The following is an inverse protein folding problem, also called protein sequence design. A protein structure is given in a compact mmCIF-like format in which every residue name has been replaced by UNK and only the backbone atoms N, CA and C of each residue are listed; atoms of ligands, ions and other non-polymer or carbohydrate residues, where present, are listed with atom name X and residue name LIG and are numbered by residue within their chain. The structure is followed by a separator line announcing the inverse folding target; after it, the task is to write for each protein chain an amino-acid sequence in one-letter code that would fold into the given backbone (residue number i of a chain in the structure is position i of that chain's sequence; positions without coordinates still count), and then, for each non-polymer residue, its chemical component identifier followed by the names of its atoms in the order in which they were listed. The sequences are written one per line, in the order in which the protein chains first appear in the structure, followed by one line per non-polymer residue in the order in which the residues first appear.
data_IF_036509596506
#
_entry.id   IF_036509596506
#
_cell.length_a   1.000
_cell.length_b   1.000
_cell.length_c   1.000
_cell.angle_alpha   90.00
_cell.angle_beta   90.00
_cell.angle_gamma   90.00
#
_symmetry.space_group_name_H-M   'P 1'
#
loop_
_entity.id
_entity.type
_entity.pdbx_description
1 polymer ?
#
# COMPACT_ATOMS: atom_id res chain seq x y z
N UNK A 1 12.57 6.98 -10.48
CA UNK A 1 11.86 7.71 -9.58
C UNK A 1 10.72 8.56 -10.47
N UNK A 2 9.72 8.32 -10.49
CA UNK A 2 8.14 8.89 -10.95
C UNK A 2 8.19 9.26 -10.21
N UNK A 3 8.49 10.85 -9.60
CA UNK A 3 7.56 11.63 -8.18
C UNK A 3 6.18 11.69 -8.81
N UNK A 4 5.09 11.01 -7.50
CA UNK A 4 3.71 11.22 -8.01
C UNK A 4 3.29 12.43 -8.17
N UNK A 5 4.32 13.81 -8.10
CA UNK A 5 4.28 15.22 -8.35
C UNK A 5 3.71 15.42 -10.06
N UNK A 6 4.95 14.72 -10.90
CA UNK A 6 4.95 15.10 -12.46
C UNK A 6 4.21 14.38 -12.77
N UNK A 7 3.05 13.19 -12.36
CA UNK A 7 2.04 12.57 -12.92
C UNK A 7 0.80 13.79 -13.22
N UNK A 8 1.17 14.59 -11.81
CA UNK A 8 -0.76 15.20 -11.76
C UNK A 8 0.31 16.76 -12.58
N UNK A 9 0.98 17.28 -12.41
CA UNK A 9 1.80 18.36 -13.22
C UNK A 9 1.47 18.35 -14.50
N UNK A 10 2.18 17.37 -15.43
CA UNK A 10 1.84 17.32 -17.07
C UNK A 10 0.46 17.64 -17.65
N UNK A 11 -0.40 16.87 -16.94
CA UNK A 11 -2.00 16.96 -17.60
C UNK A 11 -2.22 18.20 -17.17
N UNK A 12 -2.33 18.58 -16.16
CA UNK A 12 -2.50 20.39 -16.07
C UNK A 12 -1.59 21.17 -16.69
N UNK A 13 -0.39 20.96 -16.84
CA UNK A 13 0.46 21.87 -18.08
C UNK A 13 -0.45 22.17 -19.34
N UNK A 14 -0.74 20.30 -20.05
CA UNK A 14 -1.47 20.15 -21.09
C UNK A 14 -2.75 20.70 -21.03
N UNK A 15 -3.02 20.60 -19.85
CA UNK A 15 -4.93 21.63 -20.12
C UNK A 15 -4.61 23.12 -20.17
N UNK A 16 -3.76 23.47 -19.38
CA UNK A 16 -3.23 25.00 -19.24
C UNK A 16 -3.03 25.32 -20.69
N UNK A 17 -2.14 24.97 -21.17
CA UNK A 17 -1.50 25.45 -22.70
C UNK A 17 -2.74 25.27 -23.81
N UNK A 18 -3.42 24.26 -23.26
CA UNK A 18 -4.62 24.02 -24.35
C UNK A 18 -5.60 25.09 -24.16
N UNK A 19 -5.97 25.36 -23.21
CA UNK A 19 -7.09 26.64 -22.57
C UNK A 19 -6.22 27.42 -22.94
N UNK A 20 -5.27 28.27 -23.01
CA UNK A 20 -4.57 29.19 -23.07
C UNK A 20 -4.69 29.18 -25.25
N UNK A 21 -4.27 28.46 -25.98
CA UNK A 21 -3.99 28.44 -27.19
C UNK A 21 -5.52 28.45 -27.44
N UNK A 22 -6.41 28.04 -27.31
CA UNK A 22 -7.98 28.44 -27.61
C UNK A 22 -8.47 29.74 -27.55
N UNK A 23 -8.17 30.02 -26.42
CA UNK A 23 -8.02 31.69 -25.81
C UNK A 23 -7.77 32.74 -27.03
N UNK A 24 -5.94 32.20 -27.31
CA UNK A 24 -5.31 32.97 -28.39
C UNK A 24 -6.60 32.84 -30.07
N UNK A 25 -6.42 31.53 -30.28
CA UNK A 25 -7.00 31.23 -31.09
C UNK A 25 -7.94 32.10 -32.18
N UNK A 26 -9.27 32.26 -30.62
CA UNK A 26 -10.42 32.78 -30.95
C UNK A 26 -10.32 34.54 -30.55
N UNK A 27 -9.41 35.07 -30.28
CA UNK A 27 -9.20 36.01 -30.09
C UNK A 27 -8.92 37.22 -31.26
N UNK A 28 -8.05 35.79 -31.96
CA UNK A 28 -7.39 36.58 -33.39
C UNK A 28 -8.21 35.91 -34.74
N UNK A 29 -9.36 35.35 -34.50
CA UNK A 29 -10.30 35.41 -35.14
C UNK A 29 -11.79 35.39 -34.69
N UNK A 30 -11.54 36.79 -34.48
CA UNK A 30 -13.14 37.75 -33.91
C UNK A 30 -13.86 38.05 -35.02
N UNK A 31 -13.28 38.52 -36.19
CA UNK A 31 -13.71 39.35 -37.29
C UNK A 31 -14.05 37.52 -38.25
N UNK A 32 -13.89 36.47 -37.94
CA UNK A 32 -14.48 35.34 -38.79
C UNK A 32 -15.48 34.51 -38.11
N UNK A 33 -16.16 33.91 -39.35
CA UNK A 33 -17.50 33.32 -38.94
C UNK A 33 -17.54 31.92 -37.79
N UNK A 34 -18.43 31.78 -37.14
CA UNK A 34 -18.82 30.81 -35.92
C UNK A 34 -17.70 29.46 -36.61
N UNK A 35 -18.45 28.96 -37.66
CA UNK A 35 -17.89 27.65 -38.22
C UNK A 35 -15.44 27.37 -37.91
N UNK A 36 -15.12 28.50 -38.73
CA UNK A 36 -13.71 28.84 -38.53
C UNK A 36 -13.31 28.55 -37.01
N UNK A 37 -13.99 29.67 -36.18
CA UNK A 37 -13.41 29.54 -34.85
C UNK A 37 -13.76 28.11 -33.99
N UNK A 38 -14.93 27.68 -34.20
CA UNK A 38 -15.02 25.88 -34.08
C UNK A 38 -13.65 25.01 -34.80
N UNK A 39 -13.23 25.40 -35.35
CA UNK A 39 -12.77 24.29 -36.31
C UNK A 39 -11.36 24.93 -35.56
N UNK A 40 -10.85 25.84 -35.13
CA UNK A 40 -9.94 26.33 -34.07
C UNK A 40 -9.98 25.70 -33.03
N UNK A 41 -10.96 26.20 -32.23
CA UNK A 41 -10.94 25.35 -30.88
C UNK A 41 -10.71 24.12 -30.86
N UNK A 42 -11.14 23.14 -31.34
CA UNK A 42 -11.60 21.89 -31.92
C UNK A 42 -9.99 21.78 -32.39
N UNK A 43 -9.15 22.25 -33.04
CA UNK A 43 -7.59 22.07 -33.42
C UNK A 43 -6.42 22.30 -31.90
N UNK A 44 -7.16 23.54 -31.40
CA UNK A 44 -6.38 23.76 -30.20
C UNK A 44 -6.31 22.65 -29.57
N UNK A 45 -7.71 22.32 -28.80
CA UNK A 45 -7.95 21.04 -28.12
C UNK A 45 -7.12 19.25 -28.67
N UNK A 46 -7.14 19.53 -29.44
CA UNK A 46 -6.34 18.07 -30.23
C UNK A 46 -5.29 18.57 -30.28
N UNK A 47 -4.33 19.38 -30.24
CA UNK A 47 -3.25 19.83 -29.88
C UNK A 47 -2.85 19.32 -28.34
N UNK A 48 -3.53 20.06 -27.34
CA UNK A 48 -3.15 19.72 -26.13
C UNK A 48 -3.32 18.83 -25.68
N UNK A 49 -4.55 17.51 -26.37
CA UNK A 49 -4.97 15.90 -26.36
C UNK A 49 -3.72 15.13 -26.55
N UNK A 50 -3.28 15.71 -28.06
CA UNK A 50 -2.07 15.42 -28.63
C UNK A 50 -1.03 15.31 -27.77
N UNK A 51 -0.42 16.15 -27.31
CA UNK A 51 0.73 16.79 -26.48
C UNK A 51 0.61 15.35 -24.91
N UNK A 52 -0.46 15.16 -24.24
CA UNK A 52 -0.99 14.44 -23.47
C UNK A 52 -0.79 12.75 -24.10
N UNK A 53 -0.70 12.65 -25.24
CA UNK A 53 -0.96 11.13 -25.47
C UNK A 53 0.68 10.98 -25.97
N UNK A 54 1.25 11.96 -25.96
CA UNK A 54 3.16 12.08 -26.63
C UNK A 54 3.59 11.52 -25.45
N UNK A 55 3.17 11.80 -24.27
CA UNK A 55 3.94 12.40 -22.57
C UNK A 55 3.85 10.66 -22.57
N UNK A 56 3.01 9.68 -22.86
CA UNK A 56 2.93 8.30 -22.32
C UNK A 56 2.64 7.95 -21.10
N UNK A 57 1.77 8.55 -20.43
CA UNK A 57 1.77 8.72 -18.92
C UNK A 57 0.10 8.27 -18.81
N UNK A 58 0.12 7.03 -18.03
CA UNK A 58 -1.15 6.45 -17.85
C UNK A 58 -2.04 7.48 -16.77
N UNK A 59 -3.54 7.52 -17.45
CA UNK A 59 -4.67 9.23 -17.28
C UNK A 59 -4.15 10.18 -17.70
N UNK A 60 -3.25 10.37 -17.91
CA UNK A 60 -2.85 11.75 -18.45
C UNK A 60 -3.72 11.94 -19.18
N UNK A 61 -4.13 11.96 -20.27
CA UNK A 61 -5.43 12.29 -21.54
C UNK A 61 -6.60 12.43 -20.56
N UNK A 62 -7.31 11.11 -19.84
CA UNK A 62 -8.51 11.34 -18.89
C UNK A 62 -8.42 13.01 -18.06
N UNK A 63 -7.33 12.90 -17.52
CA UNK A 63 -7.26 14.16 -16.99
C UNK A 63 -7.18 15.26 -17.32
N UNK A 64 -6.63 15.80 -18.67
CA UNK A 64 -6.66 16.92 -19.23
C UNK A 64 -7.77 17.20 -19.92
N UNK A 65 -8.83 15.90 -20.24
CA UNK A 65 -9.56 16.50 -20.67
C UNK A 65 -10.40 16.72 -20.17
N UNK A 66 -10.78 16.21 -19.01
CA UNK A 66 -11.58 16.75 -17.65
C UNK A 66 -11.15 17.95 -17.34
N UNK A 67 -10.11 18.49 -17.23
CA UNK A 67 -9.80 19.80 -17.12
C UNK A 67 -9.74 21.15 -18.42
N UNK A 68 -9.31 20.43 -19.52
CA UNK A 68 -10.27 20.72 -20.81
C UNK A 68 -11.58 21.24 -20.72
N UNK A 69 -12.37 20.42 -20.69
CA UNK A 69 -14.16 20.57 -20.11
C UNK A 69 -14.50 21.53 -19.21
N UNK A 70 -13.75 21.09 -17.87
CA UNK A 70 -14.44 22.13 -17.11
C UNK A 70 -13.72 23.89 -16.96
N UNK A 71 -12.78 23.82 -18.02
CA UNK A 71 -12.65 25.40 -18.23
C UNK A 71 -13.14 25.65 -19.46
N UNK A 72 -13.45 25.22 -20.33
CA UNK A 72 -13.91 25.65 -21.95
C UNK A 72 -15.89 25.38 -21.87
N UNK A 73 -16.47 24.63 -21.13
CA UNK A 73 -17.90 24.39 -20.95
C UNK A 73 -18.26 26.28 -19.89
N UNK A 74 -17.87 26.38 -19.28
CA UNK A 74 -18.04 27.90 -18.93
C UNK A 74 -18.08 28.59 -19.92
N UNK A 75 -17.00 29.02 -20.75
CA UNK A 75 -16.36 29.58 -21.83
C UNK A 75 -17.85 29.90 -23.00
N UNK A 76 -17.87 28.62 -23.12
CA UNK A 76 -18.97 28.48 -24.25
C UNK A 76 -19.85 28.70 -23.64
N UNK A 77 -20.77 28.09 -22.92
CA UNK A 77 -21.81 28.62 -22.25
C UNK A 77 -22.37 30.07 -22.21
N UNK A 78 -21.11 30.86 -21.69
CA UNK A 78 -20.67 32.88 -21.32
C UNK A 78 -21.52 33.25 -23.06
N UNK A 79 -20.99 32.40 -24.46
CA UNK A 79 -20.98 32.92 -25.38
C UNK A 79 -22.59 32.53 -26.45
N UNK A 80 -23.84 32.01 -25.31
CA UNK A 80 -25.44 31.86 -25.17
C UNK A 80 -26.12 33.13 -25.24
N UNK A 81 -27.16 33.72 -25.61
CA UNK A 81 -26.99 34.75 -25.36
C UNK A 81 -28.22 34.50 -24.43
N UNK A 82 -28.93 33.63 -24.13
CA UNK A 82 -29.23 33.63 -22.81
C UNK A 82 -28.67 33.45 -21.92
N UNK A 83 -27.46 32.78 -21.71
CA UNK A 83 -27.09 32.22 -20.48
C UNK A 83 -25.83 33.54 -20.28
N UNK A 84 -25.26 34.56 -20.96
CA UNK A 84 -25.12 36.22 -21.10
C UNK A 84 -25.95 36.80 -20.58
N UNK A 85 -27.27 36.38 -20.63
CA UNK A 85 -28.57 37.65 -20.33
C UNK A 85 -28.38 37.16 -18.97
N UNK A 86 -28.28 35.89 -18.52
CA UNK A 86 -28.74 35.01 -17.33
C UNK A 86 -26.93 35.92 -16.41
N UNK A 87 -26.09 35.57 -16.88
CA UNK A 87 -24.82 35.91 -16.22
C UNK A 87 -24.34 37.56 -15.98
N UNK A 88 -25.38 38.30 -16.95
CA UNK A 88 -25.55 39.70 -16.38
C UNK A 88 -26.41 39.83 -15.63
N UNK A 89 -27.71 39.26 -15.78
CA UNK A 89 -28.70 39.38 -14.56
C UNK A 89 -28.01 39.05 -13.06
N UNK A 90 -27.11 38.10 -13.01
CA UNK A 90 -26.50 37.84 -11.47
C UNK A 90 -25.72 38.82 -11.56
N UNK A 91 -24.54 39.37 -12.05
CA UNK A 91 -23.88 40.68 -12.16
C UNK A 91 -24.37 41.29 -11.63
N UNK A 92 -25.25 41.71 -12.16
CA UNK A 92 -26.23 42.71 -11.61
C UNK A 92 -26.76 42.74 -9.97
N UNK A 93 -27.22 41.37 -9.65
CA UNK A 93 -27.75 40.70 -8.47
C UNK A 93 -26.86 40.71 -7.59
N UNK A 94 -25.17 40.55 -8.26
CA UNK A 94 -24.42 40.30 -6.98
C UNK A 94 -23.77 41.98 -6.85
N UNK A 95 -24.36 42.75 -7.54
CA UNK A 95 -24.60 44.20 -6.40
C UNK A 95 -25.22 44.47 -5.27
N UNK A 96 -25.94 43.65 -5.13
CA UNK A 96 -26.53 43.37 -3.98
C UNK A 96 -25.57 43.04 -3.10
N UNK A 97 -25.07 43.64 -1.48
CA UNK A 97 -24.73 43.22 -0.36
C UNK A 97 -24.89 41.41 -0.13
N UNK A 98 -26.19 41.27 0.22
CA UNK A 98 -26.97 40.28 0.57
C UNK A 98 -26.39 38.75 -0.33
N UNK A 99 -26.49 39.13 -1.87
CA UNK A 99 -26.44 37.84 -2.76
C UNK A 99 -24.78 37.52 -2.88
N UNK A 100 -24.01 39.15 -2.97
CA UNK A 100 -22.41 38.66 -2.34
C UNK A 100 -22.38 37.96 -1.36
N UNK A 101 -22.38 38.03 0.27
CA UNK A 101 -22.28 37.11 1.13
C UNK A 101 -22.97 35.79 1.26
N UNK A 102 -24.15 35.69 0.76
CA UNK A 102 -24.63 34.26 0.77
C UNK A 102 -24.29 33.60 -0.35
N UNK A 103 -23.52 33.83 -1.43
CA UNK A 103 -22.89 33.42 -2.11
C UNK A 103 -21.34 32.57 -1.92
N UNK A 104 -20.78 33.74 -1.22
CA UNK A 104 -19.52 33.52 -0.11
C UNK A 104 -20.03 32.46 0.80
N UNK A 105 -21.00 32.62 1.12
CA UNK A 105 -20.93 31.64 2.22
C UNK A 105 -21.38 30.26 1.76
N UNK A 106 -22.00 30.49 0.74
CA UNK A 106 -22.60 29.18 0.18
C UNK A 106 -21.20 27.99 -0.74
N UNK A 107 -20.46 28.85 -0.98
CA UNK A 107 -19.03 28.23 -1.48
C UNK A 107 -18.38 27.75 -0.05
N UNK A 108 -18.56 28.22 0.77
CA UNK A 108 -17.41 28.70 2.06
C UNK A 108 -18.22 27.05 2.74
N UNK A 109 -19.34 26.91 2.62
CA UNK A 109 -20.13 25.58 3.23
C UNK A 109 -19.68 24.31 2.07
N UNK A 110 -19.95 25.06 0.78
CA UNK A 110 -19.70 23.46 -0.13
C UNK A 110 -18.13 22.99 -0.24
N UNK A 111 -16.88 24.33 0.03
CA UNK A 111 -15.95 23.72 -0.07
C UNK A 111 -15.17 23.24 1.23
N UNK A 112 -15.74 23.34 2.78
CA UNK A 112 -15.83 22.58 3.86
C UNK A 112 -16.21 21.13 3.63
N UNK A 113 -17.51 21.47 3.23
CA UNK A 113 -18.07 19.95 3.10
C UNK A 113 -17.48 18.92 2.21
N UNK A 114 -16.78 19.42 0.82
CA UNK A 114 -16.36 18.92 0.05
C UNK A 114 -14.97 18.29 0.18
N UNK A 115 -14.13 19.79 0.99
CA UNK A 115 -12.75 18.82 1.82
C UNK A 115 -12.52 18.14 2.76
N UNK A 116 -14.21 17.73 3.49
CA UNK A 116 -14.41 16.67 4.94
C UNK A 116 -14.65 15.43 3.50
N UNK A 117 -15.35 15.65 2.82
CA UNK A 117 -15.76 14.19 2.13
C UNK A 117 -14.60 13.53 1.01
N UNK A 118 -13.87 14.21 0.59
CA UNK A 118 -12.43 14.20 0.04
C UNK A 118 -11.37 13.42 0.80
N UNK A 119 -11.43 14.07 2.21
CA UNK A 119 -10.51 13.63 3.21
C UNK A 119 -11.03 12.11 3.85
N UNK A 120 -12.27 11.99 3.57
CA UNK A 120 -12.50 10.64 4.74
C UNK A 120 -12.65 9.64 3.21
N UNK A 121 -12.33 9.74 2.14
CA UNK A 121 -12.03 8.87 0.74
C UNK A 121 -10.80 9.03 1.00
N UNK A 122 -9.93 9.41 1.32
CA UNK A 122 -8.30 9.48 1.30
C UNK A 122 -7.83 8.76 1.96
N UNK A 123 -8.49 8.82 3.78
CA UNK A 123 -8.34 8.19 4.66
C UNK A 123 -9.45 6.58 4.88
N UNK A 124 -10.18 6.74 4.40
CA UNK A 124 -10.43 5.49 3.87
C UNK A 124 -9.69 4.42 3.00
N UNK A 125 -9.40 4.95 2.15
CA UNK A 125 -8.37 4.07 0.57
C UNK A 125 -6.93 4.05 1.47
N UNK A 126 -6.74 4.81 2.08
CA UNK A 126 -5.28 4.45 3.07
C UNK A 126 -5.19 3.52 4.15
N UNK A 127 -6.57 3.20 5.54
CA UNK A 127 -6.95 2.08 5.92
C UNK A 127 -7.11 1.80 5.08
N UNK A 128 -7.56 1.25 4.40
CA UNK A 128 -7.76 0.01 3.55
C UNK A 128 -6.45 -0.95 2.79
N UNK A 129 -5.75 0.04 2.07
CA UNK A 129 -4.25 -0.12 1.75
C UNK A 129 -3.44 -0.68 3.15
N UNK A 130 -3.71 -0.13 3.79
CA UNK A 130 -2.84 -0.60 5.22
C UNK A 130 -3.25 -2.01 5.88
N UNK A 131 -4.54 -1.99 5.53
CA UNK A 131 -5.17 -3.61 5.79
C UNK A 131 -4.74 -4.71 4.94
N UNK A 132 -4.70 -4.08 3.83
CA UNK A 132 -4.07 -4.70 3.03
C UNK A 132 -2.53 -5.27 3.03
N UNK A 133 -1.88 -4.41 3.47
CA UNK A 133 -0.70 -4.55 3.43
C UNK A 133 -0.22 -5.09 5.14
N UNK A 134 -1.09 -5.17 5.94
CA UNK A 134 -1.10 -5.64 7.08
C UNK A 134 -1.61 -7.68 7.06
N UNK A 135 -2.70 -7.80 5.80
CA UNK A 135 -2.81 -9.23 5.60
C UNK A 135 -1.46 -9.71 4.85
N UNK A 136 -0.95 -9.34 4.59
CA UNK A 136 0.16 -9.84 3.57
C UNK A 136 1.32 -10.02 4.65
N UNK A 137 1.74 -9.34 5.48
CA UNK A 137 2.44 -9.66 6.42
C UNK A 137 2.29 -10.71 7.41
N UNK A 138 0.74 -10.13 8.10
CA UNK A 138 0.30 -11.37 9.37
C UNK A 138 0.00 -12.94 8.28
N UNK A 139 0.62 -13.57 6.83
CA UNK A 139 0.72 -14.13 6.19
C UNK A 139 -0.65 -14.86 6.24
N UNK A 140 -1.70 -14.33 6.02
CA UNK A 140 -3.09 -14.79 6.22
C UNK A 140 -3.58 -15.33 4.79
N UNK A 141 -2.51 -15.93 4.14
CA UNK A 141 -3.16 -16.98 2.91
C UNK A 141 -3.70 -18.28 3.41
N UNK A 142 -4.64 -18.41 2.51
CA UNK A 142 -5.45 -19.21 2.90
C UNK A 142 -4.38 -20.75 2.87
N UNK A 143 -4.66 -21.75 3.75
CA UNK A 143 -3.80 -22.10 3.64
C UNK A 143 -4.37 -24.29 3.73
N UNK A 144 -4.08 -25.32 3.38
CA UNK A 144 -4.47 -26.40 3.64
C UNK A 144 -3.33 -27.20 4.03
N UNK A 145 -3.56 -28.53 4.81
CA UNK A 145 -2.87 -29.70 5.69
C UNK A 145 -2.09 -30.24 3.86
N UNK A 146 -1.23 -29.87 4.67
CA UNK A 146 0.27 -30.47 3.96
C UNK A 146 -0.11 -32.48 4.03
N UNK A 147 -0.17 -32.99 2.52
CA UNK A 147 0.12 -34.17 2.53
C UNK A 147 1.23 -34.92 1.81
N UNK A 148 1.84 -33.92 1.82
CA UNK A 148 3.55 -34.48 1.48
C UNK A 148 4.54 -35.17 2.59
N UNK A 149 4.11 -34.35 3.40
CA UNK A 149 5.23 -34.69 4.76
C UNK A 149 4.28 -34.60 5.79
N UNK A 150 4.90 -35.32 6.76
CA UNK A 150 4.41 -35.43 8.25
C UNK A 150 5.06 -35.25 9.22
N UNK A 151 5.31 -34.40 10.57
CA UNK A 151 6.13 -33.48 11.47
C UNK A 151 5.54 -33.97 13.05
N UNK A 152 6.23 -34.23 13.77
CA UNK A 152 6.00 -34.19 15.09
C UNK A 152 6.84 -33.89 15.77
N UNK A 153 6.12 -33.04 17.12
CA UNK A 153 7.13 -32.73 18.75
C UNK A 153 8.26 -33.74 18.93
N UNK A 154 8.60 -33.36 19.41
CA UNK A 154 9.59 -34.55 20.43
C UNK A 154 9.19 -35.74 21.49
N UNK A 155 7.86 -35.13 21.95
CA UNK A 155 6.64 -36.37 22.52
C UNK A 155 5.80 -36.97 21.66
N UNK A 156 6.13 -37.10 19.93
CA UNK A 156 5.67 -38.13 19.19
C UNK A 156 3.84 -37.03 18.76
N UNK A 157 3.47 -35.89 19.54
CA UNK A 157 2.37 -35.20 19.08
C UNK A 157 2.26 -34.70 17.49
N UNK A 158 1.72 -34.92 17.07
CA UNK A 158 1.78 -35.03 15.31
C UNK A 158 1.14 -32.97 15.66
N UNK A 159 2.16 -32.91 14.50
CA UNK A 159 2.00 -31.23 14.24
C UNK A 159 1.65 -31.02 12.54
N UNK A 160 0.43 -30.52 12.40
CA UNK A 160 -0.60 -29.87 10.97
C UNK A 160 0.55 -29.11 9.89
N UNK A 161 1.32 -29.59 9.49
CA UNK A 161 2.00 -28.94 8.44
C UNK A 161 0.85 -28.30 7.42
N UNK A 162 1.20 -27.53 6.86
CA UNK A 162 0.18 -26.47 5.87
C UNK A 162 0.93 -25.92 4.79
N UNK A 163 0.56 -25.96 3.21
CA UNK A 163 1.09 -25.57 2.13
C UNK A 163 -0.03 -24.37 2.02
N UNK A 164 0.65 -23.25 1.20
CA UNK A 164 0.11 -22.60 0.53
C UNK A 164 -1.41 -22.48 -0.63
N UNK A 165 -2.56 -22.22 -0.41
CA UNK A 165 -3.58 -22.63 -1.52
C UNK A 165 -2.74 -21.92 -2.91
N UNK A 166 -2.55 -22.83 -3.77
CA UNK A 166 -2.07 -21.79 -4.80
C UNK A 166 -3.34 -21.27 -5.66
N UNK A 167 -3.73 -20.28 -4.83
CA UNK A 167 -4.58 -18.95 -5.47
C UNK A 167 -3.66 -18.54 -6.14
N UNK A 168 -3.91 -17.88 -7.53
CA UNK A 168 -3.26 -16.79 -7.86
C UNK A 168 -2.94 -15.86 -7.32
N UNK A 169 -1.64 -15.68 -7.27
CA UNK A 169 -0.97 -14.15 -7.07
C UNK A 169 -1.78 -12.94 -7.56
N UNK A 170 -2.00 -12.29 -7.22
CA UNK A 170 -2.87 -11.21 -8.21
C UNK A 170 -2.15 -10.73 -9.28
N UNK A 171 -2.44 -11.11 -10.57
CA UNK A 171 -1.73 -11.34 -11.59
C UNK A 171 -1.50 -9.78 -11.54
N UNK A 172 0.18 -10.03 -12.06
CA UNK A 172 0.89 -8.04 -11.87
C UNK A 172 1.67 -8.06 -10.61
N UNK A 173 1.10 -8.36 -9.35
CA UNK A 173 1.43 -8.18 -8.02
C UNK A 173 3.12 -8.43 -8.03
N UNK A 174 4.08 -8.06 -8.02
CA UNK A 174 5.46 -8.53 -7.70
C UNK A 174 5.89 -8.08 -6.37
N UNK A 175 6.25 -9.10 -5.54
CA UNK A 175 6.50 -9.46 -4.59
C UNK A 175 7.47 -8.27 -3.74
N UNK A 176 8.60 -8.06 -4.96
CA UNK A 176 9.26 -6.91 -4.48
C UNK A 176 9.02 -5.31 -4.13
N UNK A 177 8.77 -5.21 -4.79
CA UNK A 177 7.33 -3.79 -4.77
C UNK A 177 6.28 -3.55 -3.69
N UNK A 178 5.71 -4.63 -3.34
CA UNK A 178 4.74 -5.14 -2.31
C UNK A 178 5.93 -5.01 -0.76
N UNK A 179 6.74 -5.76 -0.94
CA UNK A 179 7.70 -5.74 0.21
C UNK A 179 8.13 -4.22 0.20
N UNK A 180 9.07 -3.58 -0.17
CA UNK A 180 9.68 -1.73 -0.84
C UNK A 180 8.44 -1.31 -0.20
N UNK A 181 7.26 -1.57 -0.70
CA UNK A 181 5.78 -0.55 -0.16
C UNK A 181 5.83 -0.53 1.47
N UNK A 182 5.77 -1.57 1.67
CA UNK A 182 5.70 -2.53 3.10
C UNK A 182 6.53 -1.58 4.20
N UNK A 183 8.31 -1.49 3.78
CA UNK A 183 8.94 -1.03 4.96
C UNK A 183 8.71 -0.03 4.98
N UNK A 184 8.75 1.01 3.40
CA UNK A 184 8.98 2.32 3.64
C UNK A 184 7.39 2.80 4.17
N UNK A 185 6.45 2.06 4.39
CA UNK A 185 5.16 2.93 5.05
C UNK A 185 5.05 2.74 6.16
N UNK A 186 5.82 1.76 6.66
CA UNK A 186 5.83 1.21 8.27
C UNK A 186 7.33 1.58 8.89
N UNK A 187 7.87 2.67 7.81
CA UNK A 187 9.58 3.31 8.29
C UNK A 187 10.67 2.24 8.45
N UNK A 188 10.42 1.15 7.90
CA UNK A 188 11.19 -0.18 8.85
C UNK A 188 12.67 -0.19 7.93
N UNK A 189 12.59 0.34 6.38
CA UNK A 189 13.66 0.60 5.98
C UNK A 189 15.01 0.52 5.95
N UNK A 190 15.60 1.65 7.27
CA UNK A 190 16.56 1.81 8.19
C UNK A 190 16.86 0.81 9.38
N UNK A 191 16.08 0.34 9.40
CA UNK A 191 16.02 -0.54 11.15
C UNK A 191 16.17 -1.77 10.82
N UNK A 192 15.86 -2.31 9.50
CA UNK A 192 16.27 -3.77 9.45
C UNK A 192 17.54 -4.19 8.51
N UNK A 193 17.90 -5.25 8.37
CA UNK A 193 18.88 -5.84 7.36
C UNK A 193 18.46 -7.09 6.68
N UNK A 194 18.05 -7.06 5.58
CA UNK A 194 17.48 -8.15 4.83
C UNK A 194 18.40 -9.26 4.86
N UNK A 195 18.12 -10.59 5.02
CA UNK A 195 19.32 -11.83 5.00
C UNK A 195 18.42 -12.36 4.04
N UNK A 196 17.22 -12.87 3.42
CA UNK A 196 16.83 -13.81 2.65
C UNK A 196 15.35 -13.33 1.97
N UNK A 197 15.25 -14.00 0.58
CA UNK A 197 13.85 -13.55 0.01
C UNK A 197 12.82 -14.25 0.34
N UNK A 198 11.71 -13.48 0.03
CA UNK A 198 9.94 -13.93 0.73
C UNK A 198 9.65 -14.92 -0.41
N UNK A 199 9.70 -16.21 0.18
CA UNK A 199 8.63 -17.26 -0.60
C UNK A 199 7.52 -17.16 0.24
N UNK A 200 6.52 -17.74 -0.53
CA UNK A 200 5.30 -18.08 0.06
C UNK A 200 4.96 -19.45 0.92
N UNK A 201 5.83 -20.31 0.53
CA UNK A 201 5.69 -21.46 1.14
C UNK A 201 6.03 -22.07 2.47
N UNK A 202 5.91 -20.97 2.79
CA UNK A 202 5.99 -20.83 4.64
C UNK A 202 6.12 -19.65 4.98
N UNK A 203 5.20 -19.03 6.62
CA UNK A 203 5.07 -18.23 7.42
C UNK A 203 6.33 -18.15 8.50
N UNK A 204 6.33 -17.25 9.59
CA UNK A 204 7.49 -17.03 10.24
C UNK A 204 7.57 -18.31 11.43
N UNK A 205 6.39 -19.09 11.13
CA UNK A 205 6.51 -20.49 12.36
C UNK A 205 7.05 -21.13 11.46
N UNK A 206 6.79 -21.42 10.06
CA UNK A 206 7.28 -22.22 9.26
C UNK A 206 8.40 -22.53 9.05
N UNK A 207 9.15 -20.99 9.01
CA UNK A 207 10.77 -20.37 8.80
C UNK A 207 11.45 -20.91 9.54
N UNK A 208 11.07 -20.91 10.77
CA UNK A 208 11.87 -21.39 12.11
C UNK A 208 11.68 -22.63 12.44
N UNK A 209 10.61 -23.49 12.98
CA UNK A 209 10.27 -24.75 13.30
C UNK A 209 10.24 -26.02 11.96
N UNK A 210 10.34 -25.55 10.90
CA UNK A 210 9.62 -26.79 9.66
C UNK A 210 11.25 -26.34 8.87
N UNK A 211 11.94 -25.23 9.24
CA UNK A 211 13.34 -25.01 8.13
C UNK A 211 12.69 -24.49 7.06
N UNK A 212 12.01 -23.51 7.04
CA UNK A 212 11.32 -23.11 5.57
C UNK A 212 10.81 -23.67 4.87
N UNK A 213 10.24 -24.75 4.55
CA UNK A 213 9.19 -25.80 4.05
C UNK A 213 8.24 -25.48 4.23
N UNK A 214 7.42 -25.30 5.41
CA UNK A 214 6.05 -25.41 5.34
C UNK A 214 5.55 -24.50 6.00
N UNK A 215 4.03 -24.26 6.49
CA UNK A 215 3.41 -23.37 7.55
C UNK A 215 3.24 -23.56 8.66
N UNK A 216 2.70 -22.72 9.91
CA UNK A 216 2.65 -23.58 10.71
C UNK A 216 1.45 -22.36 11.35
N UNK A 217 0.58 -23.02 11.87
CA UNK A 217 -0.26 -22.24 13.08
C UNK A 217 0.13 -21.29 13.72
N UNK A 218 -0.37 -20.35 14.68
CA UNK A 218 -0.10 -19.90 16.08
C UNK A 218 0.01 -21.16 17.36
N UNK A 219 -1.28 -21.97 17.23
CA UNK A 219 -1.53 -22.56 17.97
C UNK A 219 -1.14 -24.22 18.01
N UNK A 220 0.07 -24.08 16.62
CA UNK A 220 0.96 -25.31 16.95
C UNK A 220 2.27 -24.99 17.38
N UNK A 221 2.50 -23.60 17.39
CA UNK A 221 3.69 -23.22 18.25
C UNK A 221 3.44 -23.37 19.71
N UNK A 222 2.56 -23.18 20.45
CA UNK A 222 2.41 -23.36 21.91
C UNK A 222 2.62 -24.75 22.12
N UNK A 223 1.81 -26.22 21.31
CA UNK A 223 2.22 -27.35 21.47
C UNK A 223 3.61 -27.42 21.37
N UNK A 224 4.26 -27.08 20.51
CA UNK A 224 5.99 -27.07 20.00
C UNK A 224 6.50 -26.72 21.17
N UNK A 225 5.96 -25.49 21.82
CA UNK A 225 7.08 -25.26 23.11
C UNK A 225 7.11 -26.17 24.24
N UNK A 226 5.83 -26.21 24.57
CA UNK A 226 5.87 -27.26 25.47
C UNK A 226 5.91 -28.77 25.27
N UNK A 227 6.57 -29.19 24.37
CA UNK A 227 6.40 -30.72 23.98
C UNK A 227 8.32 -30.51 23.93
N UNK A 228 8.66 -29.84 22.82
CA UNK A 228 9.88 -29.45 22.80
C UNK A 228 11.36 -29.38 23.64
N UNK A 229 10.20 -29.14 24.82
CA UNK A 229 11.75 -28.62 26.24
C UNK A 229 12.05 -27.27 25.88
N UNK A 230 11.38 -26.48 25.41
CA UNK A 230 11.31 -25.08 25.63
C UNK A 230 10.98 -24.44 26.77
N UNK A 231 11.75 -23.70 27.59
CA UNK A 231 11.60 -22.93 28.53
C UNK A 231 11.72 -21.36 28.24
N UNK A 232 10.50 -20.48 28.80
CA UNK A 232 11.01 -19.17 29.00
C UNK A 232 12.27 -18.76 29.78
N UNK A 233 12.97 -17.80 29.08
CA UNK A 233 13.87 -16.99 29.59
C UNK A 233 13.95 -15.63 29.85
N UNK A 234 14.73 -15.17 30.71
CA UNK A 234 14.67 -13.71 30.49
C UNK A 234 15.83 -12.68 29.83
N UNK A 235 16.90 -13.53 29.81
CA UNK A 235 18.65 -13.31 29.51
C UNK A 235 18.06 -14.39 27.99
N UNK A 236 17.98 -13.84 26.95
CA UNK A 236 17.79 -14.63 26.08
C UNK A 236 19.45 -14.56 25.61
N UNK A 237 19.99 -15.60 24.49
CA UNK A 237 21.05 -15.71 24.05
C UNK A 237 20.71 -16.33 22.58
N UNK A 238 21.97 -16.14 21.88
CA UNK A 238 22.25 -16.79 20.32
C UNK A 238 21.83 -17.82 19.98
N UNK A 239 20.50 -18.33 19.48
CA UNK A 239 19.58 -19.58 19.08
C UNK A 239 18.23 -19.98 20.22
N UNK A 240 18.48 -18.73 20.47
CA UNK A 240 17.45 -19.07 21.47
C UNK A 240 15.66 -18.33 20.47
N UNK A 241 14.44 -18.99 20.91
CA UNK A 241 13.26 -18.75 20.09
C UNK A 241 13.16 -17.43 20.66
N UNK A 242 12.14 -17.01 20.00
CA UNK A 242 11.47 -15.38 20.27
C UNK A 242 9.92 -15.64 20.15
N UNK A 243 8.84 -15.40 20.68
CA UNK A 243 7.44 -15.60 20.30
C UNK A 243 6.86 -13.96 20.73
N UNK A 244 6.44 -14.03 19.77
CA UNK A 244 5.54 -12.31 19.87
C UNK A 244 4.06 -13.09 20.04
N UNK A 245 3.59 -12.07 21.00
CA UNK A 245 1.97 -12.41 21.00
C UNK A 245 0.81 -11.35 21.02
N UNK A 246 -0.22 -11.40 20.48
CA UNK A 246 -1.04 -10.03 20.48
C UNK A 246 -2.56 -10.92 20.88
N UNK A 247 -3.30 -10.23 22.28
CA UNK A 247 -4.24 -10.84 23.17
C UNK A 247 -3.84 -12.32 23.45
N UNK A 248 -2.77 -12.50 23.57
CA UNK A 248 -2.42 -13.83 23.88
C UNK A 248 -2.38 -15.26 22.89
N UNK A 249 -2.57 -14.70 21.86
CA UNK A 249 -2.62 -15.61 20.66
C UNK A 249 -0.80 -15.12 19.97
N UNK A 250 -0.26 -15.72 19.49
CA UNK A 250 1.03 -16.57 19.16
C UNK A 250 0.56 -16.15 17.73
N UNK A 251 1.41 -14.63 17.18
CA UNK A 251 1.62 -13.51 16.17
C UNK A 251 2.62 -13.65 15.36
N UNK A 252 3.73 -13.72 15.72
CA UNK A 252 5.07 -14.14 15.32
C UNK A 252 5.86 -15.20 16.02
N UNK A 253 7.49 -15.59 15.42
CA UNK A 253 8.09 -16.13 15.81
C UNK A 253 9.58 -15.42 14.90
N UNK A 254 10.64 -15.88 15.89
CA UNK A 254 12.33 -15.57 15.15
C UNK A 254 12.74 -15.91 16.04
N UNK A 255 14.27 -16.24 15.47
CA UNK A 255 15.68 -16.84 16.28
C UNK A 255 16.23 -15.61 16.57
N UNK A 256 16.91 -15.34 17.99
CA UNK A 256 17.94 -13.96 18.39
C UNK A 256 19.23 -14.92 17.29
N UNK A 257 19.51 -13.66 17.05
CA UNK A 257 21.01 -14.06 16.46
C UNK A 257 22.19 -13.48 17.50
N UNK A 258 21.80 -11.93 17.64
CA UNK A 258 22.76 -11.39 18.34
C UNK A 258 22.15 -10.56 19.78
N UNK A 259 22.80 -10.56 20.65
CA UNK A 259 23.08 -10.09 22.18
C UNK A 259 24.29 -9.40 22.72
N UNK A 260 23.98 -7.76 22.80
CA UNK A 260 24.99 -7.42 23.48
C UNK A 260 24.60 -6.33 24.29
N UNK A 261 25.44 -6.46 25.30
CA UNK A 261 25.00 -6.03 26.55
C UNK A 261 24.59 -4.42 26.29
N UNK A 262 23.74 -3.77 26.87
CA UNK A 262 23.38 -2.43 26.40
C UNK A 262 22.75 -2.17 24.94
N UNK A 263 22.59 -3.29 24.29
CA UNK A 263 21.87 -3.17 22.73
C UNK A 263 20.41 -3.94 22.67
N UNK A 264 19.96 -3.51 21.56
CA UNK A 264 18.98 -3.94 21.64
C UNK A 264 19.08 -5.76 20.89
N UNK A 265 17.97 -6.91 21.61
CA UNK A 265 18.51 -7.99 21.14
C UNK A 265 18.21 -8.20 19.66
N UNK A 266 18.90 -8.34 18.90
CA UNK A 266 18.34 -8.78 17.17
C UNK A 266 18.05 -10.19 16.99
N UNK A 267 17.25 -10.12 16.18
CA UNK A 267 16.21 -11.32 15.41
C UNK A 267 16.29 -11.32 14.23
N UNK A 268 16.52 -12.76 13.81
CA UNK A 268 16.16 -13.03 12.52
C UNK A 268 14.76 -13.63 12.44
N UNK A 269 13.92 -13.11 11.14
CA UNK A 269 13.00 -13.90 11.07
C UNK A 269 12.43 -13.52 9.66
N UNK A 270 11.21 -14.32 9.61
CA UNK A 270 10.56 -13.92 8.06
C UNK A 270 9.32 -13.47 8.47
N UNK A 271 8.79 -12.15 7.82
CA UNK A 271 7.66 -11.62 8.12
C UNK A 271 6.39 -12.16 6.83
N UNK A 272 5.68 -12.50 7.17
CA UNK A 272 4.30 -13.48 6.43
C UNK A 272 5.12 -13.99 5.04
N UNK A 273 4.27 -13.28 4.17
CA UNK A 273 5.03 -13.84 2.89
C UNK A 273 6.17 -12.66 2.15
N UNK A 274 6.64 -11.86 2.98
CA UNK A 274 7.90 -10.67 2.58
C UNK A 274 9.35 -11.53 2.66
N UNK A 275 10.46 -11.14 2.81
CA UNK A 275 12.06 -11.44 3.20
C UNK A 275 11.57 -11.52 4.68
N UNK A 276 13.08 -12.39 4.21
CA UNK A 276 13.71 -12.47 6.42
C UNK A 276 14.76 -11.43 6.51
N UNK A 277 14.28 -10.95 7.92
CA UNK A 277 15.05 -9.60 7.99
C UNK A 277 16.08 -9.95 9.46
N UNK A 278 16.73 -9.46 9.62
CA UNK A 278 17.91 -9.32 11.06
C UNK A 278 17.23 -7.85 11.57
N UNK A 279 16.48 -7.87 12.63
CA UNK A 279 15.99 -6.63 13.38
C UNK A 279 15.45 -6.38 14.70
N UNK A 280 15.59 -5.03 15.38
CA UNK A 280 15.72 -5.31 17.18
C UNK A 280 14.60 -6.07 16.90
N UNK A 281 14.49 -6.77 18.68
CA UNK A 281 12.82 -7.18 19.20
C UNK A 281 11.87 -6.91 19.03
N UNK A 282 12.12 -5.28 19.60
CA UNK A 282 11.24 -3.79 20.04
C UNK A 282 10.60 -2.95 18.40
N UNK A 283 12.02 -3.59 17.36
CA UNK A 283 10.90 -3.11 16.01
C UNK A 283 10.29 -3.78 15.27
N UNK A 284 9.84 -5.19 15.66
CA UNK A 284 9.01 -5.79 14.86
C UNK A 284 7.52 -5.40 14.62
N UNK A 285 7.22 -5.50 13.33
CA UNK A 285 5.66 -5.03 12.75
C UNK A 285 4.62 -5.76 13.93
N UNK A 286 5.30 -7.09 14.25
CA UNK A 286 3.87 -7.50 15.35
C UNK A 286 3.78 -7.59 16.62
N UNK A 287 4.09 -6.25 17.20
CA UNK A 287 4.27 -5.39 18.14
C UNK A 287 5.45 -6.14 19.12
N UNK A 288 5.54 -5.63 20.62
CA UNK A 288 6.48 -5.73 21.49
C UNK A 288 5.80 -6.23 22.69
N UNK A 289 4.89 -7.00 22.70
CA UNK A 289 4.68 -8.55 23.94
C UNK A 289 5.09 -9.76 23.21
N UNK A 290 6.15 -9.59 23.74
CA UNK A 290 7.17 -11.10 23.46
C UNK A 290 8.23 -11.37 24.55
N UNK A 291 8.25 -12.54 24.01
CA UNK A 291 8.95 -13.67 25.15
C UNK A 291 10.05 -14.78 25.02
N UNK A 292 11.15 -14.87 25.21
CA UNK A 292 12.16 -15.77 24.70
C UNK A 292 11.90 -16.80 25.34
N UNK A 293 12.38 -18.10 24.69
CA UNK A 293 12.68 -19.43 24.92
C UNK A 293 13.46 -20.11 24.42
N UNK A 294 14.23 -20.89 25.79
CA UNK A 294 15.40 -22.01 25.26
C UNK A 294 14.58 -23.48 25.33
N UNK A 295 15.55 -24.15 24.25
CA UNK A 295 15.62 -25.67 24.14
C UNK A 295 16.94 -25.94 24.56
N UNK A 296 17.02 -27.17 24.87
CA UNK A 296 18.38 -27.97 25.52
C UNK A 296 18.64 -28.41 23.62
N UNK A 297 18.03 -28.18 22.75
CA UNK A 297 17.91 -29.06 21.41
C UNK A 297 18.97 -28.26 20.72
N UNK A 298 19.50 -29.03 19.39
CA UNK A 298 20.20 -28.74 18.61
C UNK A 298 19.21 -28.33 17.63
N UNK A 299 19.00 -26.71 17.61
CA UNK A 299 17.98 -25.84 16.67
C UNK A 299 16.43 -26.83 16.90
N UNK A 300 15.77 -26.08 16.19
CA UNK A 300 13.90 -25.96 16.03
C UNK A 300 13.59 -26.81 15.39
N UNK A 301 14.20 -27.32 14.59
CA UNK A 301 13.59 -28.09 13.30
C UNK A 301 12.79 -29.62 13.74
N UNK A 302 11.39 -29.55 13.70
CA UNK A 302 10.56 -30.68 14.31
C UNK A 302 11.08 -32.02 13.98
N UNK A 303 10.61 -33.11 14.06
CA UNK A 303 11.15 -34.12 14.25
C UNK A 303 10.38 -34.55 12.85
N UNK A 304 10.69 -35.53 11.78
CA UNK A 304 10.17 -35.86 10.76
C UNK A 304 10.49 -35.01 9.33
N UNK A 305 11.40 -34.51 9.35
CA UNK A 305 11.10 -32.99 8.62
C UNK A 305 12.88 -33.35 8.34
N UNK A 306 13.82 -34.14 9.28
CA UNK A 306 15.20 -34.02 8.63
C UNK A 306 15.80 -34.77 7.64
N UNK A 307 15.92 -33.78 6.12
CA UNK A 307 16.34 -34.82 5.17
C UNK A 307 16.89 -33.08 4.50
N UNK A 308 18.05 -33.91 3.42
CA UNK A 308 18.85 -32.86 2.61
C UNK A 308 18.04 -31.82 2.08
N UNK A 309 17.88 -30.59 2.37
CA UNK A 309 17.33 -29.25 1.80
C UNK A 309 17.56 -29.50 0.61
N UNK A 310 16.75 -29.94 -0.26
CA UNK A 310 17.23 -29.71 -1.80
C UNK A 310 16.81 -28.59 -2.65
#
# INVERSE_FOLDING_TARGET
MSSPHLASFFPAACAGLGLFLVGVANLLLLGRGAVVRVAATVAALAAAVGAAVLLDQPGAVATAAVLLGTGLVPVLALGHPRVAAAAARTVVASHHPAARYGSLAAAGIVSAVGAVALFDRADERAKAQSMADMNVVLGARPSVPSERARAATDRGTPVVLREPVAAAAPEGADPATSEERFLASAQLSDQIIRRGCGGAETNCHGWVFTGGRFRLSGDDVVVILAENGYREVATPAPGDAVVYRKNGAVTHTGVVRYVTPGEPVMIESKWGDLGVFLHAADRSPYGTDLTYHRSDRRGHTLQGLIGPMQ
#
